data_IF_131457090787
#
_entry.id   IF_131457090787
#
_cell.length_a   1.000
_cell.length_b   1.000
_cell.length_c   1.000
_cell.angle_alpha   90.00
_cell.angle_beta   90.00
_cell.angle_gamma   90.00
#
_symmetry.space_group_name_H-M   'P 1'
#
loop_
_entity.id
_entity.type
_entity.pdbx_description
1 polymer ?
#
# COMPACT_ATOMS: atom_id res chain seq x y z
N UNK A 1 -23.75 -1.09 -23.78
CA UNK A 1 -22.39 -0.46 -23.84
C UNK A 1 -21.74 -0.28 -22.85
N UNK A 2 -20.41 -1.23 -22.37
CA UNK A 2 -19.30 -0.57 -21.31
C UNK A 2 -19.15 0.84 -21.32
N UNK A 3 -19.41 1.31 -20.00
CA UNK A 3 -18.85 2.73 -19.69
C UNK A 3 -17.69 2.92 -19.49
N UNK A 4 -16.54 3.19 -20.42
CA UNK A 4 -15.35 3.42 -20.05
C UNK A 4 -14.82 4.28 -19.18
N UNK A 5 -14.22 3.92 -18.06
CA UNK A 5 -13.83 4.90 -16.53
C UNK A 5 -12.73 4.84 -16.85
N UNK A 6 -12.54 6.44 -17.33
CA UNK A 6 -10.97 6.56 -17.14
C UNK A 6 -9.99 7.05 -16.24
N UNK A 7 -8.79 6.30 -16.14
CA UNK A 7 -8.01 6.77 -15.17
C UNK A 7 -6.81 7.90 -14.92
N UNK A 8 -6.69 8.34 -13.85
CA UNK A 8 -5.90 9.12 -13.82
C UNK A 8 -4.64 9.59 -14.28
N UNK A 9 -3.72 8.43 -14.91
CA UNK A 9 -2.94 8.22 -15.47
C UNK A 9 -3.49 8.86 -17.07
N UNK A 10 -4.47 8.42 -17.91
CA UNK A 10 -4.89 8.08 -19.03
C UNK A 10 -5.52 9.94 -19.41
N UNK A 11 -6.22 10.09 -18.15
CA UNK A 11 -6.30 11.84 -18.07
C UNK A 11 -5.26 12.91 -17.78
N UNK A 12 -4.26 12.51 -17.56
CA UNK A 12 -2.75 13.16 -17.39
C UNK A 12 -2.69 12.95 -19.05
N UNK A 13 -2.60 11.99 -19.80
CA UNK A 13 -2.34 11.87 -20.98
C UNK A 13 -2.98 12.66 -21.51
N UNK A 14 -4.37 12.68 -21.88
CA UNK A 14 -5.25 13.62 -22.13
C UNK A 14 -5.08 15.47 -22.17
N UNK A 15 -4.19 16.00 -20.93
CA UNK A 15 -3.99 16.82 -20.58
C UNK A 15 -3.02 17.21 -21.50
N UNK A 16 -1.75 16.15 -21.40
CA UNK A 16 -0.47 16.21 -22.03
C UNK A 16 -1.02 16.89 -23.64
N UNK A 17 -1.60 15.91 -24.19
CA UNK A 17 -2.45 16.25 -25.87
C UNK A 17 -2.45 17.75 -25.69
N UNK A 18 -3.68 18.09 -24.92
CA UNK A 18 -4.09 19.59 -24.91
C UNK A 18 -3.06 20.54 -24.47
N UNK A 19 -2.08 20.31 -23.87
CA UNK A 19 -1.13 21.40 -23.76
C UNK A 19 -0.01 21.26 -24.97
N UNK A 20 -0.30 20.52 -25.66
CA UNK A 20 0.96 20.52 -26.84
C UNK A 20 0.03 21.05 -27.97
N UNK A 21 -1.10 20.79 -27.96
CA UNK A 21 -2.43 22.03 -28.67
C UNK A 21 -2.61 23.41 -28.74
N UNK A 22 -1.55 23.97 -27.38
CA UNK A 22 -1.17 25.09 -27.00
C UNK A 22 -2.58 25.68 -26.07
N UNK A 23 -3.56 24.69 -25.94
CA UNK A 23 -4.52 24.93 -24.66
C UNK A 23 -4.36 25.54 -23.89
N UNK A 24 -5.43 26.39 -23.18
CA UNK A 24 -4.94 26.27 -21.64
C UNK A 24 -5.36 25.21 -20.55
N UNK A 25 -4.73 25.37 -19.54
CA UNK A 25 -5.22 24.48 -18.74
C UNK A 25 -6.96 24.72 -18.11
N UNK A 26 -7.44 25.59 -18.32
CA UNK A 26 -9.10 25.78 -18.33
C UNK A 26 -9.89 25.22 -19.34
N UNK A 27 -9.34 25.56 -20.71
CA UNK A 27 -10.07 24.76 -21.83
C UNK A 27 -9.95 23.36 -21.86
N UNK A 28 -8.99 22.88 -21.00
CA UNK A 28 -8.61 21.51 -21.22
C UNK A 28 -9.68 20.65 -20.22
N UNK A 29 -9.81 21.49 -18.96
CA UNK A 29 -10.76 21.06 -17.77
C UNK A 29 -11.89 21.36 -18.47
N UNK A 30 -12.20 22.25 -18.78
CA UNK A 30 -13.83 22.40 -19.12
C UNK A 30 -14.34 20.94 -20.51
N UNK A 31 -13.16 21.05 -21.59
CA UNK A 31 -13.49 19.83 -22.30
C UNK A 31 -13.26 18.27 -21.74
N UNK A 32 -12.44 18.32 -20.60
CA UNK A 32 -12.45 16.75 -19.50
C UNK A 32 -14.14 16.84 -18.80
N UNK A 33 -14.47 17.77 -18.38
CA UNK A 33 -15.98 17.89 -17.95
C UNK A 33 -16.92 17.51 -18.72
N UNK A 34 -17.32 17.99 -19.99
CA UNK A 34 -17.95 17.97 -21.08
C UNK A 34 -17.68 15.95 -21.74
N UNK A 35 -16.52 15.76 -21.39
CA UNK A 35 -15.85 14.39 -22.11
C UNK A 35 -16.39 13.19 -21.23
N UNK A 36 -16.02 13.51 -20.07
CA UNK A 36 -16.05 12.31 -18.48
C UNK A 36 -16.63 12.41 -17.34
N UNK A 37 -17.61 13.82 -17.30
CA UNK A 37 -18.49 14.12 -16.36
C UNK A 37 -17.52 14.42 -15.04
N UNK A 38 -18.19 13.67 -13.89
CA UNK A 38 -17.84 13.03 -12.18
C UNK A 38 -16.14 12.89 -13.02
N UNK A 39 -15.92 11.68 -13.63
CA UNK A 39 -14.80 11.09 -13.96
C UNK A 39 -13.40 12.27 -14.08
N UNK A 40 -14.17 13.21 -14.90
CA UNK A 40 -12.95 14.31 -15.07
C UNK A 40 -11.95 14.81 -13.79
N UNK A 41 -10.56 15.35 -13.96
CA UNK A 41 -9.55 15.46 -13.30
C UNK A 41 -10.46 17.22 -12.98
N UNK A 42 -10.49 17.25 -11.29
CA UNK A 42 -10.36 18.96 -10.72
C UNK A 42 -9.33 20.10 -11.54
N UNK A 43 -10.23 21.18 -11.71
CA UNK A 43 -10.14 22.50 -12.06
C UNK A 43 -8.17 22.53 -11.70
N UNK A 44 -8.26 22.32 -10.35
CA UNK A 44 -6.84 22.79 -9.40
C UNK A 44 -5.91 21.58 -9.80
N UNK A 45 -5.93 20.16 -10.51
CA UNK A 45 -5.26 19.50 -10.82
C UNK A 45 -4.86 19.44 -12.34
N UNK A 46 -6.10 20.49 -12.65
CA UNK A 46 -5.48 20.38 -14.23
C UNK A 46 -4.48 21.82 -14.50
N UNK A 47 -4.90 22.31 -13.70
CA UNK A 47 -3.56 23.61 -13.30
C UNK A 47 -2.27 23.14 -13.27
N UNK A 48 -2.07 21.95 -11.65
CA UNK A 48 -0.91 21.98 -11.13
C UNK A 48 -0.15 20.89 -12.61
N UNK A 49 -0.54 20.04 -13.63
CA UNK A 49 -0.44 19.13 -14.46
C UNK A 49 0.48 20.37 -15.66
N UNK A 50 -0.37 21.37 -15.89
CA UNK A 50 -0.03 22.24 -17.04
C UNK A 50 1.25 22.92 -16.29
N UNK A 51 1.32 23.59 -14.88
CA UNK A 51 2.54 23.94 -14.69
C UNK A 51 3.29 22.43 -14.91
N UNK A 52 3.63 21.39 -14.56
CA UNK A 52 4.34 20.37 -15.08
C UNK A 52 5.29 20.50 -16.41
N UNK A 53 4.01 20.08 -16.88
CA UNK A 53 4.87 20.32 -19.03
C UNK A 53 5.39 21.55 -18.94
N UNK A 54 5.30 22.98 -18.35
CA UNK A 54 5.64 24.27 -18.43
C UNK A 54 6.99 23.86 -18.02
N UNK A 55 7.61 23.22 -16.98
CA UNK A 55 8.76 22.97 -16.33
C UNK A 55 9.14 21.38 -17.22
N UNK A 56 8.98 21.01 -18.44
CA UNK A 56 9.35 20.31 -19.11
C UNK A 56 9.19 18.78 -18.76
N UNK A 57 8.40 18.73 -16.91
CA UNK A 57 8.17 16.97 -16.59
C UNK A 57 6.69 16.92 -17.55
N UNK A 58 7.15 15.66 -17.96
CA UNK A 58 6.23 15.07 -18.97
C UNK A 58 5.51 13.28 -17.97
N UNK A 59 5.93 13.32 -17.09
CA UNK A 59 6.19 11.68 -16.40
C UNK A 59 4.72 12.15 -16.03
N UNK A 60 3.86 11.08 -16.34
CA UNK A 60 2.03 10.98 -16.20
C UNK A 60 1.90 10.39 -14.47
N UNK A 61 2.94 9.12 -14.34
CA UNK A 61 2.66 9.02 -13.00
C UNK A 61 3.18 9.27 -12.06
N UNK A 62 2.50 9.74 -11.05
CA UNK A 62 2.88 10.00 -9.59
C UNK A 62 4.63 9.37 -9.58
N UNK A 63 5.56 10.66 -8.94
CA UNK A 63 6.82 9.63 -8.79
C UNK A 63 6.62 9.31 -7.53
N UNK A 64 7.73 8.26 -6.94
CA UNK A 64 7.51 7.39 -5.74
C UNK A 64 8.01 8.62 -4.97
N UNK A 65 6.69 8.71 -3.94
CA UNK A 65 6.82 9.56 -2.62
C UNK A 65 8.02 9.34 -2.43
N UNK A 66 9.35 10.68 -1.93
CA UNK A 66 10.34 10.23 -1.07
C UNK A 66 9.20 10.67 0.22
N UNK A 67 9.33 9.63 1.13
CA UNK A 67 8.90 9.55 2.24
C UNK A 67 9.62 10.20 3.35
N UNK A 68 9.38 10.36 4.77
CA UNK A 68 10.28 10.49 5.46
C UNK A 68 11.57 10.15 5.70
N UNK A 69 12.64 10.05 5.56
CA UNK A 69 13.97 9.65 5.22
C UNK A 69 13.76 8.61 7.14
N UNK A 70 14.34 6.93 7.11
CA UNK A 70 14.08 5.92 7.33
C UNK A 70 15.14 6.34 8.56
N UNK A 71 14.32 6.32 9.94
CA UNK A 71 15.58 7.04 11.10
C UNK A 71 16.21 5.94 11.23
N UNK A 72 16.08 4.55 10.34
CA UNK A 72 16.92 3.49 10.70
C UNK A 72 16.89 2.37 9.67
N UNK A 73 17.53 1.48 9.35
CA UNK A 73 17.56 1.11 8.12
C UNK A 73 16.68 -0.62 8.57
N UNK A 74 15.85 -1.38 7.65
CA UNK A 74 15.67 -2.39 8.13
C UNK A 74 16.35 -3.86 8.57
N UNK A 75 17.50 -3.61 8.12
CA UNK A 75 19.01 -4.32 8.66
C UNK A 75 19.18 -4.40 9.62
N UNK A 76 18.92 -2.90 10.46
CA UNK A 76 19.62 -2.68 11.70
C UNK A 76 18.43 -3.69 12.61
N UNK A 77 17.28 -3.48 12.49
CA UNK A 77 16.15 -3.98 13.69
C UNK A 77 16.46 -5.38 12.73
N UNK A 78 16.18 -6.15 12.03
CA UNK A 78 16.35 -7.52 11.88
C UNK A 78 17.78 -8.15 13.01
N UNK A 79 18.88 -7.43 12.32
CA UNK A 79 20.08 -7.84 13.50
C UNK A 79 19.85 -7.51 14.68
N UNK A 80 19.48 -6.54 15.50
CA UNK A 80 18.86 -6.93 17.05
C UNK A 80 17.70 -8.05 17.60
N UNK A 81 16.71 -8.62 15.98
CA UNK A 81 16.36 -9.89 16.15
C UNK A 81 17.13 -11.07 16.32
N UNK A 82 17.92 -11.21 15.26
CA UNK A 82 19.01 -12.08 15.34
C UNK A 82 19.94 -12.08 16.93
N UNK A 83 20.62 -10.95 17.35
CA UNK A 83 20.76 -11.11 18.44
C UNK A 83 20.25 -11.35 19.94
N UNK A 84 18.76 -11.17 19.45
CA UNK A 84 17.97 -11.47 20.63
C UNK A 84 16.30 -11.39 20.28
N UNK A 85 15.89 -12.37 19.69
CA UNK A 85 14.58 -12.34 19.48
C UNK A 85 13.33 -12.02 20.88
N UNK A 86 13.75 -12.27 21.93
CA UNK A 86 13.01 -11.82 23.13
C UNK A 86 12.71 -10.35 23.04
N UNK A 87 13.79 -9.25 22.29
CA UNK A 87 13.46 -7.84 22.94
C UNK A 87 11.81 -7.18 22.84
N UNK A 88 11.78 -6.61 23.60
CA UNK A 88 10.41 -5.66 23.59
C UNK A 88 10.65 -4.35 22.48
N UNK A 89 9.32 -3.90 22.38
CA UNK A 89 8.96 -2.92 21.77
C UNK A 89 9.69 -1.37 22.32
N UNK A 90 9.70 -1.24 23.27
CA UNK A 90 10.30 -0.34 24.32
C UNK A 90 11.87 -0.58 24.32
N UNK A 91 12.16 -1.94 24.36
CA UNK A 91 13.78 -2.19 24.23
C UNK A 91 14.78 -1.69 23.08
N UNK A 92 13.76 -2.23 21.72
CA UNK A 92 14.43 -1.54 20.60
C UNK A 92 13.98 -0.20 20.23
N UNK A 93 13.04 0.43 20.94
CA UNK A 93 12.88 2.02 20.31
C UNK A 93 14.12 2.68 21.27
N UNK A 94 14.35 2.49 22.16
CA UNK A 94 15.32 2.51 23.04
C UNK A 94 16.74 2.49 22.53
N UNK A 95 17.21 1.17 21.53
CA UNK A 95 18.35 1.12 20.76
C UNK A 95 18.34 2.15 19.62
N UNK A 96 17.59 2.15 18.69
CA UNK A 96 16.97 2.64 17.86
C UNK A 96 16.95 4.34 17.90
N UNK A 97 16.65 4.57 18.89
CA UNK A 97 16.45 6.13 19.51
C UNK A 97 14.95 6.69 18.27
N UNK A 98 13.93 5.50 18.40
CA UNK A 98 12.45 5.84 18.08
C UNK A 98 11.41 5.62 18.99
N UNK A 99 10.15 6.12 18.87
CA UNK A 99 9.12 5.25 19.32
C UNK A 99 8.79 4.20 19.30
N UNK A 100 7.80 3.75 20.03
CA UNK A 100 7.49 2.03 20.10
C UNK A 100 6.85 1.56 18.80
N UNK A 101 5.80 2.51 18.51
CA UNK A 101 4.93 2.49 17.44
C UNK A 101 5.59 2.66 16.08
N UNK A 102 6.67 3.18 16.36
CA UNK A 102 8.08 3.62 14.74
C UNK A 102 8.31 1.75 14.68
N UNK A 103 8.71 1.49 15.63
CA UNK A 103 9.16 -0.02 15.25
C UNK A 103 7.98 -0.79 15.08
N UNK A 104 7.20 -0.80 15.89
CA UNK A 104 6.17 -2.27 15.92
C UNK A 104 5.13 -1.77 13.95
N UNK A 105 5.19 -0.59 13.56
CA UNK A 105 5.24 -0.59 12.14
C UNK A 105 6.11 -0.87 11.10
N UNK A 106 7.70 -1.09 11.70
CA UNK A 106 8.91 -1.88 10.85
C UNK A 106 8.65 -3.13 11.11
N UNK A 107 8.45 -3.77 11.62
CA UNK A 107 8.29 -4.85 12.25
C UNK A 107 7.38 -5.65 11.55
N UNK A 108 6.23 -4.83 11.84
CA UNK A 108 4.82 -5.75 10.89
C UNK A 108 5.32 -5.13 8.79
N UNK A 109 6.40 -4.46 8.33
CA UNK A 109 6.51 -4.52 7.23
C UNK A 109 7.33 -5.78 6.86
N UNK A 110 8.08 -6.16 8.52
CA UNK A 110 9.21 -6.95 8.11
C UNK A 110 8.82 -8.47 8.19
N UNK A 111 7.03 -8.44 8.39
CA UNK A 111 6.34 -9.77 8.14
C UNK A 111 6.97 -10.53 10.00
N UNK A 112 7.20 -9.50 10.66
CA UNK A 112 7.45 -10.03 11.99
C UNK A 112 6.30 -10.23 12.69
N UNK A 113 6.47 -11.74 13.88
CA UNK A 113 5.22 -11.74 14.54
C UNK A 113 5.61 -12.20 16.02
N UNK A 114 5.24 -11.52 16.87
CA UNK A 114 5.61 -12.29 18.27
C UNK A 114 5.11 -13.32 18.91
N UNK A 115 5.45 -14.53 19.57
CA UNK A 115 4.63 -15.95 19.66
C UNK A 115 5.64 -15.92 20.98
N UNK A 116 5.29 -16.01 22.23
CA UNK A 116 5.44 -16.54 23.42
C UNK A 116 6.45 -15.51 23.99
N UNK A 117 6.61 -14.15 23.64
CA UNK A 117 8.09 -13.20 23.59
C UNK A 117 8.98 -13.48 22.63
N UNK A 118 8.71 -14.12 21.92
CA UNK A 118 10.23 -13.66 20.85
C UNK A 118 9.52 -14.04 19.57
N UNK A 119 10.16 -13.10 19.03
CA UNK A 119 10.16 -12.62 17.18
C UNK A 119 10.29 -13.85 16.25
N UNK A 120 9.61 -13.53 15.45
CA UNK A 120 9.55 -14.54 14.34
C UNK A 120 9.12 -13.87 13.15
N UNK A 121 9.73 -14.46 11.70
CA UNK A 121 9.64 -14.08 10.48
C UNK A 121 8.51 -14.52 9.69
N UNK A 122 7.63 -14.44 9.43
CA UNK A 122 6.89 -15.34 8.45
C UNK A 122 7.07 -15.00 6.87
N UNK A 123 7.51 -16.17 6.57
CA UNK A 123 8.59 -16.09 5.16
C UNK A 123 7.33 -16.88 4.27
N UNK A 124 6.57 -16.20 3.44
CA UNK A 124 5.88 -16.68 2.44
C UNK A 124 5.98 -18.08 1.92
N UNK A 125 6.96 -18.77 1.49
CA UNK A 125 7.98 -19.77 1.58
C UNK A 125 7.60 -21.05 2.09
N UNK A 126 7.43 -20.83 3.44
CA UNK A 126 7.05 -21.49 4.64
C UNK A 126 5.34 -21.97 4.50
N UNK A 127 4.38 -21.12 3.64
CA UNK A 127 3.10 -21.01 3.50
C UNK A 127 3.07 -22.32 2.44
N UNK A 128 2.84 -23.44 2.24
CA UNK A 128 2.59 -24.27 1.56
C UNK A 128 1.70 -23.95 0.34
N UNK A 129 2.25 -23.88 -0.66
CA UNK A 129 1.38 -23.71 -2.23
C UNK A 129 -0.04 -23.38 -2.22
N UNK A 130 -0.46 -24.03 -1.24
CA UNK A 130 -2.33 -24.11 -1.07
C UNK A 130 -2.68 -24.07 0.63
N UNK A 131 -1.80 -22.70 1.14
CA UNK A 131 -2.21 -21.74 2.21
C UNK A 131 -2.75 -21.05 1.83
N UNK A 132 -3.87 -20.79 2.51
CA UNK A 132 -4.66 -18.87 1.99
C UNK A 132 -4.63 -18.20 3.63
N UNK A 133 -4.57 -17.15 4.04
CA UNK A 133 -4.73 -16.21 4.60
C UNK A 133 -5.77 -15.88 4.84
N UNK A 134 -6.41 -16.23 6.07
CA UNK A 134 -8.19 -15.72 6.63
C UNK A 134 -7.37 -14.59 7.64
N UNK A 135 -7.90 -13.53 7.94
CA UNK A 135 -8.47 -12.01 8.78
C UNK A 135 -9.42 -12.41 9.31
N UNK A 136 -9.58 -12.73 10.65
CA UNK A 136 -10.50 -13.01 11.28
C UNK A 136 -11.80 -12.20 11.47
N UNK A 137 -11.00 -10.26 11.23
CA UNK A 137 -11.76 -9.63 11.37
C UNK A 137 -12.64 -9.01 10.08
N UNK A 138 -12.02 -9.04 8.84
CA UNK A 138 -12.50 -8.80 7.92
C UNK A 138 -12.83 -10.08 6.50
N UNK A 139 -12.72 -10.80 6.97
CA UNK A 139 -12.66 -12.74 6.46
C UNK A 139 -14.78 -12.69 6.43
N UNK A 140 -15.30 -12.92 5.56
CA UNK A 140 -16.68 -13.45 5.33
C UNK A 140 -16.85 -14.61 6.11
N UNK A 141 -17.90 -14.45 7.08
CA UNK A 141 -18.47 -15.19 8.23
C UNK A 141 -18.54 -16.65 7.94
N UNK A 142 -19.01 -16.48 6.53
CA UNK A 142 -19.02 -17.97 6.37
C UNK A 142 -17.80 -18.62 5.12
N UNK A 143 -16.85 -17.82 5.25
CA UNK A 143 -15.49 -18.63 5.01
C UNK A 143 -14.89 -18.31 6.03
N UNK A 144 -15.04 -18.35 7.32
CA UNK A 144 -14.69 -18.47 8.25
C UNK A 144 -15.16 -19.79 9.11
N UNK A 145 -16.22 -20.22 8.74
CA UNK A 145 -17.24 -20.52 9.12
C UNK A 145 -16.65 -22.39 8.52
N UNK A 146 -16.54 -22.24 7.15
CA UNK A 146 -16.33 -23.50 6.33
C UNK A 146 -15.04 -23.49 6.51
N UNK A 147 -14.16 -23.03 6.77
CA UNK A 147 -12.54 -23.17 7.40
C UNK A 147 -12.75 -24.09 8.51
N UNK A 148 -13.14 -23.54 9.27
CA UNK A 148 -12.90 -24.04 11.15
C UNK A 148 -13.56 -25.46 11.02
N UNK A 149 -14.97 -25.30 9.87
CA UNK A 149 -15.82 -26.88 10.06
C UNK A 149 -14.80 -27.89 9.31
N UNK A 150 -14.19 -27.43 8.48
CA UNK A 150 -13.08 -28.63 7.90
C UNK A 150 -14.04 -28.63 6.42
N UNK A 151 -14.92 -27.98 5.72
CA UNK A 151 -15.75 -27.79 4.70
C UNK A 151 -14.44 -27.03 3.49
N UNK A 152 -13.59 -26.79 3.76
CA UNK A 152 -12.85 -26.22 2.55
C UNK A 152 -12.12 -27.48 2.15
N UNK A 153 -11.76 -27.47 0.93
CA UNK A 153 -10.99 -28.50 0.11
C UNK A 153 -9.54 -28.85 1.22
N UNK A 154 -9.28 -29.90 1.21
CA UNK A 154 -7.94 -30.26 1.86
C UNK A 154 -6.83 -30.25 1.64
N UNK A 155 -6.46 -29.64 -0.07
CA UNK A 155 -5.72 -29.14 -1.10
C UNK A 155 -5.89 -27.20 -0.28
N UNK A 156 -6.19 -26.61 0.58
CA UNK A 156 -6.00 -25.71 1.12
C UNK A 156 -6.46 -25.54 2.57
N UNK A 157 -5.45 -25.42 2.96
CA UNK A 157 -4.98 -25.40 4.37
C UNK A 157 -5.02 -23.81 4.68
N UNK A 158 -6.30 -23.55 5.79
CA UNK A 158 -6.17 -22.05 6.31
C UNK A 158 -5.53 -22.10 7.43
N UNK A 159 -4.66 -20.59 7.26
CA UNK A 159 -3.66 -20.08 8.03
C UNK A 159 -3.96 -19.02 8.67
N UNK A 160 -4.74 -18.69 10.11
CA UNK A 160 -5.25 -17.99 10.80
C UNK A 160 -4.31 -16.89 11.38
N UNK A 161 -4.51 -15.61 11.16
CA UNK A 161 -3.09 -14.46 11.53
C UNK A 161 -4.02 -14.07 12.29
N UNK A 162 -3.62 -13.38 13.47
CA UNK A 162 -3.97 -12.19 14.50
C UNK A 162 -3.58 -11.02 13.33
N UNK A 163 -5.07 -10.25 13.75
CA UNK A 163 -5.38 -8.78 12.69
C UNK A 163 -4.19 -8.22 12.37
N UNK A 164 -3.80 -8.02 11.61
CA UNK A 164 -2.93 -6.91 10.97
C UNK A 164 -3.63 -5.91 10.26
N UNK A 165 -3.97 -4.59 11.29
CA UNK A 165 -4.53 -3.70 10.15
C UNK A 165 -3.82 -2.93 9.16
N UNK A 166 -4.81 -3.26 7.99
CA UNK A 166 -3.71 -2.57 6.75
C UNK A 166 -3.83 -1.06 7.15
N UNK A 167 -2.36 -0.53 6.41
CA UNK A 167 -2.21 1.30 7.16
C UNK A 167 -2.53 2.03 5.82
N UNK A 168 -3.50 1.73 5.98
CA UNK A 168 -4.58 3.04 4.94
C UNK A 168 -6.05 3.38 5.30
N UNK A 169 -5.90 4.12 6.13
CA UNK A 169 -7.31 4.71 6.00
C UNK A 169 -6.70 6.40 6.90
#
# INVERSE_FOLDING_TARGET
MSKFVPDKVFLRGVLLHYFNMNKSAAEAHRILVQTYGDNALSDTTCRDWFRRFKNNDFELEDKERSGVPKKFEDKELEKLLDEDPSQTLSELGKILQVDESTVSKRLKGLGMIQKQGHWFQISIESLLPNTFTIDLQTADPERVRSAITGQLPKSLLPVFLPHFPHPFS
#
